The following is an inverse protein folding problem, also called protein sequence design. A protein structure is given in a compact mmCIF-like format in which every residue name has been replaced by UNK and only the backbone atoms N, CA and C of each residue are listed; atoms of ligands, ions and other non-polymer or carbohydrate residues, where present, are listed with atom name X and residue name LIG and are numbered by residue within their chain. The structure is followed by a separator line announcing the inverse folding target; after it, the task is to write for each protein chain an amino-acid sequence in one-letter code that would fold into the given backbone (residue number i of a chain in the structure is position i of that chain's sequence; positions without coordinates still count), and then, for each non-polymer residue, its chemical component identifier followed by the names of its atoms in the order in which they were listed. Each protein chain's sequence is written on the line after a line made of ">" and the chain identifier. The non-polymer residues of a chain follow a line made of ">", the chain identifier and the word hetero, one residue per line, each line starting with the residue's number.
data_IF_305070160332
#
_entry.id   IF_305070160332
#
_cell.length_a   1.000
_cell.length_b   1.000
_cell.length_c   1.000
_cell.angle_alpha   90.00
_cell.angle_beta   90.00
_cell.angle_gamma   90.00
#
_symmetry.space_group_name_H-M   'P 1'
#
loop_
_entity.id
_entity.type
_entity.pdbx_description
1 polymer ?
#
# COMPACT_ATOMS: atom_id res chain seq x y z
N UNK A 1 12.47 -2.66 -4.78
CA UNK A 1 12.00 -3.82 -4.03
C UNK A 1 11.08 -4.18 -4.27
N UNK A 2 11.06 -5.29 -4.69
CA UNK A 2 9.54 -6.03 -5.45
C UNK A 2 8.88 -6.33 -4.07
N UNK A 3 7.28 -6.08 -4.76
CA UNK A 3 6.19 -6.77 -3.20
C UNK A 3 5.77 -7.70 -3.78
N UNK A 4 6.58 -8.87 -3.81
CA UNK A 4 6.30 -10.45 -3.60
C UNK A 4 5.24 -10.56 -2.24
N UNK A 5 4.61 -10.67 -2.54
CA UNK A 5 3.51 -11.29 -1.38
C UNK A 5 4.03 -13.11 -2.00
N UNK A 6 5.12 -13.49 -1.54
CA UNK A 6 5.71 -14.52 -1.47
C UNK A 6 6.81 -15.23 -0.76
N UNK A 7 7.09 -15.02 0.53
CA UNK A 7 8.02 -15.27 1.43
C UNK A 7 8.88 -14.28 1.28
N UNK A 8 8.94 -13.31 2.66
CA UNK A 8 10.23 -12.43 3.04
C UNK A 8 11.46 -13.82 4.00
N UNK A 9 12.82 -14.08 3.58
CA UNK A 9 13.33 -15.21 4.61
C UNK A 9 14.08 -14.30 5.94
N UNK A 10 12.96 -14.35 6.44
CA UNK A 10 13.37 -13.54 7.99
C UNK A 10 12.62 -14.42 9.38
N UNK A 11 11.97 -15.72 8.88
CA UNK A 11 11.46 -16.42 9.65
C UNK A 11 11.69 -17.36 10.43
N UNK A 12 11.67 -16.83 11.75
CA UNK A 12 12.39 -18.00 13.05
C UNK A 12 11.02 -18.29 13.16
N UNK A 13 10.78 -19.65 12.90
CA UNK A 13 10.03 -20.96 12.68
C UNK A 13 8.45 -20.87 11.81
N UNK A 14 8.62 -21.92 10.78
CA UNK A 14 7.23 -22.27 10.06
C UNK A 14 6.21 -21.80 10.78
N UNK A 15 5.63 -21.01 10.41
CA UNK A 15 4.05 -21.21 11.01
C UNK A 15 2.86 -21.47 10.03
N UNK A 16 1.79 -22.08 10.68
CA UNK A 16 0.69 -23.18 10.06
C UNK A 16 -0.06 -21.76 9.59
N UNK A 17 -0.81 -22.89 8.67
CA UNK A 17 -1.71 -22.32 7.53
C UNK A 17 -2.66 -21.49 8.46
N UNK A 18 -3.43 -22.04 9.88
CA UNK A 18 -4.64 -21.10 10.10
C UNK A 18 -4.63 -20.08 10.91
N UNK A 19 -3.12 -19.87 11.13
CA UNK A 19 -2.79 -18.73 11.96
C UNK A 19 -3.12 -17.15 11.11
N UNK A 20 -3.74 -16.01 12.17
CA UNK A 20 -4.02 -14.76 11.54
C UNK A 20 -2.88 -14.41 10.59
N UNK A 21 -2.56 -13.98 9.81
CA UNK A 21 -1.59 -12.68 8.80
C UNK A 21 -1.27 -11.45 9.86
N UNK A 22 -0.32 -11.72 10.89
CA UNK A 22 -0.09 -10.64 11.60
C UNK A 22 1.34 -10.14 11.24
N UNK A 23 1.65 -9.50 10.94
CA UNK A 23 3.09 -8.82 10.98
C UNK A 23 3.54 -8.02 12.10
N UNK A 24 4.18 -8.73 13.10
CA UNK A 24 4.87 -8.39 14.52
C UNK A 24 6.31 -7.93 14.27
N UNK A 25 6.29 -6.50 14.66
CA UNK A 25 7.41 -6.36 15.29
C UNK A 25 7.61 -5.96 16.83
N UNK A 26 9.51 -6.77 17.18
CA UNK A 26 9.46 -6.25 18.42
C UNK A 26 10.22 -4.36 18.67
N UNK A 27 9.61 -4.30 19.14
CA UNK A 27 10.14 -2.85 20.00
C UNK A 27 10.56 -2.55 21.25
N UNK A 28 12.19 -2.87 21.38
CA UNK A 28 13.09 -2.66 22.37
C UNK A 28 13.67 -1.19 22.82
N UNK A 29 12.82 -0.31 23.10
CA UNK A 29 13.04 1.14 23.59
C UNK A 29 11.78 2.12 23.23
N UNK A 30 12.40 3.51 23.13
CA UNK A 30 11.48 4.18 22.40
C UNK A 30 10.78 3.87 21.01
N UNK A 31 9.09 3.53 20.88
CA UNK A 31 8.58 3.61 19.72
C UNK A 31 8.59 4.89 18.91
N UNK A 32 9.59 4.88 17.83
CA UNK A 32 9.53 6.04 16.97
C UNK A 32 8.57 5.79 15.81
N UNK A 33 7.22 6.72 16.48
CA UNK A 33 6.15 6.83 15.34
C UNK A 33 6.54 8.39 14.58
N UNK A 34 5.78 8.07 13.30
CA UNK A 34 6.17 9.20 12.52
C UNK A 34 5.05 10.47 13.13
N UNK A 35 5.75 11.85 13.35
CA UNK A 35 4.81 12.70 14.14
C UNK A 35 4.05 13.29 12.72
N UNK A 36 2.87 13.68 12.90
CA UNK A 36 2.20 14.46 12.66
C UNK A 36 2.71 15.18 11.47
N UNK A 37 3.43 15.36 10.02
CA UNK A 37 4.04 16.60 9.43
C UNK A 37 2.85 16.98 8.63
N UNK A 38 3.13 18.52 8.29
CA UNK A 38 2.41 19.60 7.76
C UNK A 38 2.43 18.80 6.31
N UNK A 39 1.23 18.49 5.95
CA UNK A 39 1.00 18.15 4.76
C UNK A 39 1.00 19.01 3.90
N UNK A 40 2.31 19.47 3.10
CA UNK A 40 2.63 20.35 1.96
C UNK A 40 0.70 19.91 0.90
N UNK A 41 0.13 20.98 0.50
CA UNK A 41 -0.83 20.57 -0.08
C UNK A 41 -0.42 20.80 -1.86
N UNK A 42 -0.71 20.07 -2.47
CA UNK A 42 -0.66 19.52 -4.01
C UNK A 42 -1.32 18.72 -4.70
N UNK A 43 -1.71 19.38 -6.10
CA UNK A 43 -2.32 19.03 -7.01
C UNK A 43 -2.06 17.85 -7.14
N UNK A 44 -2.77 16.66 -7.64
CA UNK A 44 -2.22 14.96 -7.77
C UNK A 44 -3.49 14.07 -7.79
N UNK A 45 -3.30 12.89 -7.60
CA UNK A 45 -4.39 11.91 -7.73
C UNK A 45 -3.84 10.65 -6.66
N UNK A 46 -3.13 10.12 -6.69
CA UNK A 46 -2.55 9.34 -5.51
C UNK A 46 -1.08 9.48 -5.00
N UNK A 47 -0.97 9.49 -3.82
CA UNK A 47 0.16 10.26 -3.13
C UNK A 47 1.05 8.42 -2.79
N UNK A 48 2.23 8.88 -2.92
CA UNK A 48 3.00 7.22 -2.99
C UNK A 48 3.23 7.29 -1.41
N UNK A 49 3.42 8.28 -0.45
CA UNK A 49 3.64 8.18 0.72
C UNK A 49 2.24 7.40 1.81
N UNK A 50 1.32 7.36 1.15
CA UNK A 50 -0.03 7.42 2.34
C UNK A 50 -0.30 6.27 2.74
N UNK A 51 0.38 4.96 1.35
CA UNK A 51 0.01 3.64 1.67
C UNK A 51 1.38 3.00 2.17
N UNK A 52 2.22 3.39 1.99
CA UNK A 52 3.55 3.41 3.10
C UNK A 52 3.14 3.49 4.58
N UNK A 53 2.74 4.84 5.18
CA UNK A 53 2.21 4.60 6.20
C UNK A 53 1.50 3.68 7.17
N UNK A 54 0.75 2.39 6.35
CA UNK A 54 -0.12 1.73 6.97
C UNK A 54 0.95 0.45 6.75
N UNK A 55 1.88 0.34 5.79
CA UNK A 55 2.42 -0.93 6.13
C UNK A 55 3.46 -0.98 6.66
N UNK A 56 4.70 0.33 7.22
CA UNK A 56 5.41 0.45 7.83
C UNK A 56 5.67 1.35 8.63
N UNK A 57 4.86 2.41 8.89
CA UNK A 57 5.27 3.26 10.10
C UNK A 57 4.14 3.70 10.92
N UNK A 58 2.77 3.05 10.91
CA UNK A 58 1.74 3.05 11.50
C UNK A 58 1.29 2.00 12.16
N UNK A 59 1.63 1.15 12.98
CA UNK A 59 0.81 -0.23 13.89
C UNK A 59 -0.46 0.00 13.71
N UNK A 60 -1.46 -1.15 13.41
CA UNK A 60 -2.47 -1.50 13.82
C UNK A 60 -3.02 -1.49 14.89
N UNK A 61 -2.08 -2.07 15.85
CA UNK A 61 -1.81 -2.44 16.73
C UNK A 61 -0.50 -2.26 18.00
N UNK A 62 -0.59 -1.66 19.15
CA UNK A 62 0.57 -1.81 19.94
C UNK A 62 0.36 -2.65 20.84
N UNK A 63 1.32 -3.66 21.71
CA UNK A 63 0.93 -4.27 22.72
C UNK A 63 2.05 -4.53 23.83
N UNK A 64 1.83 -4.03 24.92
CA UNK A 64 2.86 -3.90 26.25
C UNK A 64 2.58 -4.82 26.97
N UNK A 65 3.48 -5.50 26.99
CA UNK A 65 3.97 -6.79 28.09
C UNK A 65 4.48 -6.14 29.46
N UNK A 66 3.33 -6.39 30.72
CA UNK A 66 3.87 -5.94 31.74
C UNK A 66 4.18 -7.49 32.82
N UNK A 67 5.42 -7.63 33.40
CA UNK A 67 5.76 -8.14 34.68
C UNK A 67 4.85 -8.24 35.49
N UNK A 68 3.23 -8.53 35.72
CA UNK A 68 2.67 -8.49 36.91
C UNK A 68 1.71 -9.22 37.31
N UNK A 69 1.74 -9.62 38.62
CA UNK A 69 0.98 -10.75 39.21
C UNK A 69 -0.66 -9.80 40.21
N UNK A 70 -1.53 -10.35 40.02
CA UNK A 70 -2.92 -9.80 40.77
C UNK A 70 -2.50 -9.55 41.76
N UNK A 71 -1.56 -10.31 42.97
CA UNK A 71 -1.79 -10.09 44.45
C UNK A 71 0.07 -9.22 44.54
N UNK A 72 0.49 -8.89 43.99
CA UNK A 72 1.70 -8.41 44.01
C UNK A 72 2.19 -7.33 44.99
N UNK A 73 2.95 -7.55 46.05
CA UNK A 73 2.81 -6.29 47.36
C UNK A 73 3.41 -4.59 46.83
N UNK A 74 3.71 -4.45 45.73
CA UNK A 74 3.64 -3.15 45.47
C UNK A 74 2.30 -2.75 44.27
N UNK A 75 1.28 -3.40 44.19
CA UNK A 75 0.36 -3.29 43.62
C UNK A 75 -0.07 -1.53 43.13
N UNK A 76 0.03 -0.72 43.51
CA UNK A 76 -0.42 0.44 43.96
C UNK A 76 0.71 1.41 42.71
N UNK A 77 2.19 0.65 43.34
CA UNK A 77 3.35 1.26 42.11
C UNK A 77 3.03 0.62 40.66
N UNK A 78 3.11 -0.32 40.68
CA UNK A 78 3.21 -1.32 39.29
C UNK A 78 1.42 -0.27 38.90
N UNK A 79 0.78 -0.10 39.31
CA UNK A 79 -0.65 0.39 38.88
C UNK A 79 -0.35 1.85 38.18
N UNK A 80 0.23 2.47 38.39
CA UNK A 80 0.86 3.80 38.16
C UNK A 80 2.05 3.78 36.92
N UNK A 81 2.95 2.54 37.19
CA UNK A 81 3.65 2.41 36.25
C UNK A 81 3.46 2.15 34.88
N UNK A 82 1.87 1.01 34.72
CA UNK A 82 1.44 0.14 33.26
C UNK A 82 0.55 2.00 33.09
N UNK A 83 -0.30 2.70 34.58
CA UNK A 83 -0.81 3.97 33.73
C UNK A 83 -0.08 4.95 32.94
N UNK A 84 1.14 5.43 33.18
CA UNK A 84 2.18 5.75 32.63
C UNK A 84 3.01 5.44 31.67
N UNK A 85 2.94 4.17 30.98
CA UNK A 85 3.53 3.75 29.85
C UNK A 85 2.31 3.90 28.86
N UNK A 86 1.06 3.12 29.27
CA UNK A 86 0.03 3.15 28.42
C UNK A 86 0.04 4.79 27.77
N UNK A 87 -0.21 5.65 28.67
CA UNK A 87 -0.28 7.26 28.75
C UNK A 87 1.01 7.92 27.48
N UNK A 88 2.14 7.56 27.88
CA UNK A 88 3.61 7.69 27.02
C UNK A 88 2.74 7.22 25.18
N UNK A 89 2.78 5.83 25.38
CA UNK A 89 1.96 4.99 24.15
C UNK A 89 1.61 5.49 23.39
N UNK A 90 0.07 6.32 24.06
CA UNK A 90 -0.93 6.80 23.67
C UNK A 90 -0.37 8.54 22.78
N UNK A 91 0.46 8.98 23.39
CA UNK A 91 0.93 10.59 23.37
C UNK A 91 1.87 9.83 21.73
N UNK A 92 2.32 9.07 21.67
CA UNK A 92 3.74 8.64 20.98
C UNK A 92 2.88 8.74 19.71
N UNK A 93 1.99 7.26 19.84
CA UNK A 93 0.88 7.05 18.43
C UNK A 93 0.22 8.07 18.21
N UNK A 94 -0.24 9.24 18.68
CA UNK A 94 -1.31 9.71 18.60
C UNK A 94 -2.86 8.99 18.68
N UNK A 95 -3.68 9.66 18.63
CA UNK A 95 -5.07 9.12 18.40
C UNK A 95 -5.44 7.56 17.12
N UNK A 96 -3.31 7.41 16.42
CA UNK A 96 -3.67 6.36 15.25
C UNK A 96 -4.39 5.24 15.87
N UNK A 97 -3.28 4.68 16.49
CA UNK A 97 -3.22 3.14 17.05
C UNK A 97 -3.98 2.69 18.15
N UNK A 98 -4.24 1.63 18.15
CA UNK A 98 -5.11 0.69 18.84
C UNK A 98 -3.78 -0.13 20.01
N UNK A 99 -4.23 0.21 21.17
CA UNK A 99 -3.42 -0.41 22.82
C UNK A 99 -3.92 -1.85 23.46
N UNK A 100 -3.16 -2.43 23.38
CA UNK A 100 -3.50 -4.09 24.31
C UNK A 100 -1.92 -4.23 25.35
N UNK A 101 -2.51 -4.34 26.27
CA UNK A 101 -2.07 -5.09 27.48
C UNK A 101 -1.56 -6.63 27.65
N UNK A 102 -0.03 -7.07 28.08
CA UNK A 102 -0.62 -8.39 28.39
C UNK A 102 0.14 -8.62 29.40
N UNK A 103 -0.31 -9.02 30.85
CA UNK A 103 -0.10 -9.29 31.88
C UNK A 103 1.16 -10.30 31.76
N UNK A 104 1.92 -11.00 32.31
CA UNK A 104 2.76 -11.77 32.20
C UNK A 104 2.65 -12.38 33.98
N UNK A 105 2.08 -13.41 34.56
CA UNK A 105 2.19 -14.17 35.77
C UNK A 105 3.07 -14.80 35.77
N UNK A 106 3.87 -14.95 36.85
CA UNK A 106 4.75 -15.77 37.05
C UNK A 106 3.84 -16.92 37.97
N UNK A 107 2.58 -16.69 38.72
CA UNK A 107 1.76 -17.96 39.64
C UNK A 107 1.23 -18.59 37.90
N UNK A 108 0.95 -20.00 38.78
CA UNK A 108 -0.43 -20.50 37.82
C UNK A 108 -1.83 -19.83 38.24
N UNK A 109 -2.59 -19.89 36.75
CA UNK A 109 -3.41 -19.42 37.09
C UNK A 109 -4.53 -20.50 37.97
N UNK A 110 -5.36 -20.36 39.36
CA UNK A 110 -5.60 -21.30 40.04
C UNK A 110 -7.00 -21.99 39.27
N UNK A 111 -7.13 -23.60 39.10
CA UNK A 111 -7.55 -24.23 37.73
C UNK A 111 -9.43 -24.31 38.56
N UNK A 112 -9.74 -23.34 39.54
CA UNK A 112 -11.34 -23.14 39.55
C UNK A 112 -11.33 -22.28 40.58
N UNK A 113 -13.15 -21.33 40.15
CA UNK A 113 -13.37 -20.27 40.58
C UNK A 113 -12.59 -18.99 39.68
N UNK A 114 -13.67 -17.83 39.77
CA UNK A 114 -13.94 -16.61 39.77
C UNK A 114 -13.02 -16.02 40.96
N UNK A 115 -11.57 -15.49 40.37
CA UNK A 115 -10.86 -14.51 41.27
C UNK A 115 -11.18 -13.18 41.57
N UNK A 116 -12.26 -13.03 42.84
CA UNK A 116 -12.75 -11.83 42.87
C UNK A 116 -11.36 -10.50 42.93
N UNK A 117 -10.36 -10.94 43.04
CA UNK A 117 -9.19 -10.02 43.72
C UNK A 117 -8.73 -9.75 41.73
N UNK A 118 -8.56 -10.81 41.49
CA UNK A 118 -7.91 -10.80 39.51
C UNK A 118 -9.48 -9.58 38.83
N UNK A 119 -10.60 -9.61 38.77
CA UNK A 119 -11.67 -9.13 38.41
C UNK A 119 -11.78 -7.82 38.82
N UNK A 120 -11.18 -7.69 40.06
CA UNK A 120 -11.77 -5.91 40.57
C UNK A 120 -10.04 -5.13 40.37
N UNK A 121 -8.63 -6.15 40.24
CA UNK A 121 -7.89 -5.42 39.52
C UNK A 121 -7.67 -5.46 38.16
N UNK A 122 -8.32 -6.33 37.52
CA UNK A 122 -8.67 -5.92 36.27
C UNK A 122 -9.52 -5.00 35.59
N UNK A 123 -10.55 -5.03 36.32
CA UNK A 123 -10.96 -3.51 36.56
C UNK A 123 -10.52 -2.00 36.63
N UNK A 124 -10.22 -2.03 37.95
CA UNK A 124 -9.03 -1.18 38.23
C UNK A 124 -7.99 -0.65 37.07
N UNK A 125 -6.96 -1.64 36.50
CA UNK A 125 -6.20 -1.82 35.89
C UNK A 125 -7.04 -1.18 33.97
N UNK A 126 -7.94 -1.36 33.63
CA UNK A 126 -8.65 -1.27 32.78
C UNK A 126 -9.26 0.63 32.64
N UNK A 127 -9.59 0.75 33.80
CA UNK A 127 -10.37 1.97 33.90
C UNK A 127 -8.92 2.84 33.72
N UNK A 128 -8.08 3.39 34.63
CA UNK A 128 -6.93 3.79 34.55
C UNK A 128 -6.15 3.88 33.49
N UNK A 129 -5.73 3.15 32.67
CA UNK A 129 -4.98 2.55 31.45
C UNK A 129 -5.70 2.88 30.16
N UNK A 130 -7.27 3.52 30.67
CA UNK A 130 -8.44 3.37 29.04
C UNK A 130 -8.37 2.42 28.28
N UNK A 131 -8.03 0.91 29.11
CA UNK A 131 -8.42 -0.22 27.78
C UNK A 131 -10.18 -1.17 28.38
N UNK A 132 -10.80 -1.28 26.95
CA UNK A 132 -11.47 -2.32 27.33
C UNK A 132 -11.48 -3.67 27.44
N UNK A 133 -12.00 -4.45 28.24
CA UNK A 133 -11.39 -5.73 28.71
C UNK A 133 -11.30 -6.68 27.31
N UNK A 134 -11.43 -6.40 26.31
CA UNK A 134 -10.59 -6.71 25.21
C UNK A 134 -9.51 -6.41 24.45
N UNK A 135 -8.52 -5.58 25.34
CA UNK A 135 -7.66 -4.99 25.45
C UNK A 135 -6.88 -5.70 26.93
N UNK A 136 -7.17 -6.44 27.57
CA UNK A 136 -6.09 -6.63 28.42
C UNK A 136 -6.28 -8.08 28.65
N UNK A 137 -5.07 -8.66 28.82
CA UNK A 137 -4.98 -10.33 28.12
C UNK A 137 -3.97 -10.22 29.55
N UNK A 138 -4.25 -11.88 29.71
CA UNK A 138 -2.95 -12.39 31.05
C UNK A 138 -2.62 -14.16 30.37
N UNK A 139 -1.05 -14.00 30.49
CA UNK A 139 -0.77 -15.19 29.63
C UNK A 139 0.32 -15.90 31.31
N UNK A 140 -0.04 -17.06 31.65
CA UNK A 140 0.72 -17.59 32.80
C UNK A 140 1.86 -18.26 32.45
N UNK A 141 3.35 -17.69 32.92
CA UNK A 141 4.20 -17.87 32.19
C UNK A 141 4.91 -19.11 32.56
N UNK A 142 4.50 -20.01 32.92
CA UNK A 142 4.72 -21.47 34.02
C UNK A 142 3.83 -22.01 33.09
N UNK A 143 4.89 -23.16 32.31
CA UNK A 143 4.19 -24.48 31.69
C UNK A 143 3.75 -24.01 30.03
N UNK A 144 3.46 -24.90 29.32
CA UNK A 144 2.88 -24.56 27.68
C UNK A 144 2.32 -23.21 27.64
N UNK A 145 2.78 -22.73 26.95
CA UNK A 145 2.56 -20.92 26.23
C UNK A 145 1.87 -21.26 25.13
N UNK A 146 1.49 -22.61 24.04
CA UNK A 146 1.31 -22.38 22.85
C UNK A 146 -0.24 -22.28 22.56
N UNK A 147 -0.84 -22.32 23.79
CA UNK A 147 -2.53 -22.25 23.51
C UNK A 147 -2.84 -20.69 23.82
N UNK A 148 -1.91 -20.02 24.91
CA UNK A 148 -1.90 -18.67 25.17
C UNK A 148 -1.50 -17.74 23.86
N UNK A 149 -0.22 -18.01 23.22
CA UNK A 149 0.01 -17.30 21.96
C UNK A 149 -0.78 -17.57 20.90
N UNK A 150 -1.64 -18.41 20.29
CA UNK A 150 -2.43 -18.56 19.47
C UNK A 150 -4.00 -17.95 20.26
N UNK A 151 -4.07 -17.62 21.05
CA UNK A 151 -5.71 -16.61 21.58
C UNK A 151 -4.85 -15.73 21.09
N UNK A 152 -4.38 -14.91 22.41
CA UNK A 152 -3.18 -13.66 21.78
C UNK A 152 -3.65 -13.06 19.99
N UNK A 153 -2.77 -14.24 19.30
CA UNK A 153 -2.65 -14.06 18.15
C UNK A 153 -4.32 -13.58 17.44
N UNK A 154 -4.99 -14.27 17.60
CA UNK A 154 -6.22 -14.22 17.06
C UNK A 154 -6.74 -12.62 17.70
N UNK A 155 -7.15 -12.30 18.87
CA UNK A 155 -7.19 -11.48 19.74
C UNK A 155 -6.67 -10.52 18.98
N UNK A 156 -5.39 -9.80 18.99
CA UNK A 156 -4.20 -8.84 18.19
C UNK A 156 -4.70 -8.80 16.74
N UNK A 157 -5.07 -10.11 15.80
CA UNK A 157 -5.33 -9.61 15.00
C UNK A 157 -6.98 -8.96 15.05
N UNK A 158 -8.10 -9.24 16.03
CA UNK A 158 -9.25 -8.61 15.79
C UNK A 158 -8.81 -7.47 16.11
N UNK A 159 -8.46 -7.11 17.00
CA UNK A 159 -8.18 -5.49 17.53
C UNK A 159 -7.53 -4.78 16.26
N UNK A 160 -6.12 -5.46 15.58
CA UNK A 160 -5.43 -4.54 14.20
C UNK A 160 -7.27 -4.14 13.10
N UNK A 161 -8.10 -5.48 12.70
CA UNK A 161 -9.17 -5.47 11.86
C UNK A 161 -9.72 -4.01 12.63
N UNK A 162 -10.49 -4.02 13.84
CA UNK A 162 -11.17 -2.93 14.09
C UNK A 162 -10.66 -1.60 14.00
N UNK A 163 -9.22 -1.62 13.79
CA UNK A 163 -8.65 -0.27 13.56
C UNK A 163 -8.42 0.12 11.85
N UNK A 164 -8.80 -0.52 11.45
CA UNK A 164 -9.23 -0.71 9.70
C UNK A 164 -10.35 -0.10 9.36
N UNK A 165 -11.48 -0.53 10.48
CA UNK A 165 -12.28 -0.81 10.23
C UNK A 165 -12.70 1.08 10.58
N UNK A 166 -12.13 1.66 11.59
CA UNK A 166 -12.32 2.63 11.74
C UNK A 166 -12.22 3.92 10.81
N UNK A 167 -10.33 3.41 10.45
CA UNK A 167 -10.15 4.27 9.53
C UNK A 167 -11.11 3.88 8.14
N UNK A 168 -11.36 3.31 8.00
CA UNK A 168 -12.41 3.23 6.61
C UNK A 168 -13.97 4.47 6.98
N UNK A 169 -14.55 4.07 8.18
CA UNK A 169 -15.17 5.17 8.37
C UNK A 169 -15.02 6.26 8.02
N UNK A 170 -14.44 6.86 8.89
CA UNK A 170 -13.52 8.04 8.69
C UNK A 170 -13.17 8.51 7.16
N UNK A 171 -12.84 7.45 6.42
CA UNK A 171 -12.40 7.82 4.62
C UNK A 171 -13.75 8.32 4.12
N UNK A 172 -14.68 7.13 4.60
CA UNK A 172 -16.29 7.39 4.04
C UNK A 172 -16.79 8.15 4.46
N UNK A 173 -16.83 9.21 5.44
CA UNK A 173 -17.48 10.50 6.08
C UNK A 173 -16.81 11.40 5.28
N UNK A 174 -15.68 11.88 4.43
CA UNK A 174 -15.22 12.76 3.95
C UNK A 174 -15.97 13.26 2.88
N UNK A 175 -16.87 14.41 2.87
CA UNK A 175 -17.38 14.77 2.00
C UNK A 175 -15.93 15.11 0.53
N UNK A 176 -16.60 15.03 -0.89
CA UNK A 176 -15.72 15.35 -1.87
C UNK A 176 -16.63 16.29 -2.81
N UNK A 177 -16.33 17.18 -3.49
CA UNK A 177 -16.78 17.70 -4.79
C UNK A 177 -17.35 17.22 -5.68
N UNK A 178 -18.51 17.84 -5.99
CA UNK A 178 -19.20 16.95 -6.98
C UNK A 178 -18.26 16.85 -8.48
N UNK A 179 -17.24 18.03 -8.55
CA UNK A 179 -16.76 17.72 -9.93
C UNK A 179 -14.98 17.23 -9.48
N UNK A 180 -14.53 16.87 -9.23
CA UNK A 180 -13.37 16.14 -8.57
C UNK A 180 -12.62 14.96 -8.82
N UNK A 181 -13.09 14.09 -10.29
CA UNK A 181 -12.68 12.52 -10.43
C UNK A 181 -11.46 12.39 -9.33
N UNK A 182 -10.09 13.01 -9.17
CA UNK A 182 -9.20 12.84 -8.66
C UNK A 182 -9.43 12.36 -7.42
N UNK A 183 -10.40 13.39 -6.35
CA UNK A 183 -10.60 12.84 -5.10
C UNK A 183 -11.43 11.98 -4.99
N UNK A 184 -12.40 11.28 -5.96
CA UNK A 184 -13.32 10.32 -5.90
C UNK A 184 -12.70 9.06 -6.03
N UNK A 185 -11.26 8.97 -7.01
CA UNK A 185 -10.70 7.92 -7.47
C UNK A 185 -9.79 7.44 -6.12
N UNK A 186 -9.39 9.03 -5.47
CA UNK A 186 -7.77 8.52 -4.48
C UNK A 186 -9.10 8.23 -3.05
N UNK A 187 -10.39 8.46 -2.98
CA UNK A 187 -11.02 8.45 -2.01
C UNK A 187 -11.88 6.66 -2.51
N UNK A 188 -11.69 5.98 -3.11
CA UNK A 188 -11.95 4.67 -3.27
C UNK A 188 -10.89 3.63 -3.19
N UNK A 189 -9.86 4.14 -3.82
CA UNK A 189 -8.38 3.37 -3.77
C UNK A 189 -8.13 3.54 -1.70
N UNK A 190 -8.41 4.45 -1.10
CA UNK A 190 -7.94 4.26 0.06
C UNK A 190 -8.90 3.44 0.42
N UNK A 191 -10.19 3.47 0.25
CA UNK A 191 -11.48 2.58 1.32
C UNK A 191 -10.66 0.60 0.59
N UNK A 192 -10.46 0.56 -0.78
CA UNK A 192 -9.84 -0.68 -1.43
C UNK A 192 -8.56 -1.21 -0.57
N UNK A 193 -7.74 -0.49 -0.29
CA UNK A 193 -6.04 -0.54 0.23
C UNK A 193 -6.60 -0.95 1.18
N UNK A 194 -7.10 -0.10 2.32
CA UNK A 194 -7.39 -0.52 4.02
C UNK A 194 -8.59 -1.66 3.63
N UNK A 195 -9.19 -2.20 2.84
CA UNK A 195 -10.19 -3.22 2.84
C UNK A 195 -8.97 -4.31 2.71
N UNK A 196 -7.88 -4.37 1.79
CA UNK A 196 -7.34 -5.69 1.31
C UNK A 196 -6.32 -5.49 2.77
N UNK A 197 -5.82 -4.73 3.70
CA UNK A 197 -4.73 -4.73 4.30
C UNK A 197 -5.88 -5.56 6.08
N UNK A 198 -7.12 -5.33 5.71
CA UNK A 198 -8.21 -5.74 6.99
C UNK A 198 -8.22 -7.27 6.29
N UNK A 199 -8.05 -7.88 5.07
CA UNK A 199 -8.54 -9.13 4.39
C UNK A 199 -9.96 -9.36 3.95
N UNK A 200 -10.51 -8.01 3.84
CA UNK A 200 -11.69 -8.08 2.94
C UNK A 200 -11.80 -7.26 1.30
N UNK A 201 -11.04 -8.93 0.99
CA UNK A 201 -11.13 -8.98 -0.30
C UNK A 201 -12.03 -8.60 -1.51
N UNK A 202 -13.31 -8.84 -1.41
CA UNK A 202 -14.32 -8.72 -2.00
C UNK A 202 -14.66 -7.49 -2.07
N UNK A 203 -14.75 -6.56 -0.47
CA UNK A 203 -14.63 -5.21 -0.84
C UNK A 203 -13.65 -4.10 -1.64
N UNK A 204 -12.30 -4.78 -1.03
CA UNK A 204 -11.39 -4.30 -1.81
C UNK A 204 -11.81 -4.32 -3.49
N UNK A 205 -11.75 -5.37 -3.86
CA UNK A 205 -12.28 -5.51 -5.65
C UNK A 205 -13.32 -4.68 -5.95
N UNK A 206 -14.46 -4.64 -5.20
CA UNK A 206 -15.31 -3.71 -5.54
C UNK A 206 -14.99 -2.19 -5.72
N UNK A 207 -14.46 -1.52 -4.26
CA UNK A 207 -14.11 -0.08 -4.37
C UNK A 207 -12.60 0.20 -5.44
N UNK A 208 -11.66 -0.89 -5.85
CA UNK A 208 -10.72 -0.80 -7.10
C UNK A 208 -11.67 -0.83 -8.61
N UNK A 209 -12.75 -1.76 -8.26
CA UNK A 209 -13.02 -1.66 -9.79
C UNK A 209 -14.00 0.10 -9.85
N UNK A 210 -14.61 0.59 -8.72
CA UNK A 210 -15.36 1.65 -8.79
C UNK A 210 -14.24 2.51 -9.18
N UNK A 211 -13.22 2.71 -8.66
CA UNK A 211 -11.67 3.77 -8.88
C UNK A 211 -11.72 3.57 -10.40
N UNK A 212 -11.81 2.15 -11.07
CA UNK A 212 -11.38 2.68 -12.41
C UNK A 212 -12.33 3.02 -13.29
N UNK A 213 -13.85 2.49 -13.00
CA UNK A 213 -14.83 2.92 -13.80
C UNK A 213 -14.54 4.27 -13.70
N UNK A 214 -14.31 5.53 -12.57
CA UNK A 214 -14.06 6.93 -12.69
C UNK A 214 -13.13 7.17 -12.93
N UNK A 215 -11.88 6.52 -13.31
CA UNK A 215 -10.73 7.04 -14.09
C UNK A 215 -11.31 6.77 -15.97
N UNK A 216 -12.32 5.94 -16.29
CA UNK A 216 -12.66 5.48 -17.40
C UNK A 216 -13.74 6.46 -17.94
N UNK A 217 -14.28 6.91 -16.84
CA UNK A 217 -15.53 8.10 -17.79
C UNK A 217 -15.33 8.77 -17.47
N UNK A 218 -14.29 9.56 -17.03
CA UNK A 218 -14.20 10.76 -16.65
C UNK A 218 -12.53 11.18 -17.66
N UNK A 219 -12.07 10.46 -18.88
CA UNK A 219 -10.81 10.92 -19.16
C UNK A 219 -10.59 12.11 -19.60
N UNK A 220 -11.86 12.96 -19.98
CA UNK A 220 -11.94 14.10 -20.73
C UNK A 220 -11.05 15.29 -19.08
N UNK A 221 -12.08 14.76 -18.28
CA UNK A 221 -11.73 15.86 -16.64
C UNK A 221 -10.25 16.18 -16.19
N UNK A 222 -9.07 15.17 -17.01
CA UNK A 222 -7.67 14.97 -16.73
C UNK A 222 -7.17 15.96 -17.72
N UNK A 223 -6.24 16.69 -16.99
CA UNK A 223 -5.10 17.67 -17.95
C UNK A 223 -3.90 17.04 -18.46
N UNK A 224 -4.00 17.49 -19.59
CA UNK A 224 -3.02 16.62 -20.69
C UNK A 224 -1.41 16.39 -20.00
N UNK A 225 -0.75 17.66 -18.66
CA UNK A 225 0.13 17.49 -18.33
C UNK A 225 0.26 16.44 -16.91
N UNK A 226 -1.21 16.32 -16.70
CA UNK A 226 -1.31 14.99 -15.54
C UNK A 226 -1.49 13.28 -16.27
N UNK A 227 -1.72 13.52 -17.78
CA UNK A 227 -1.81 12.23 -18.22
C UNK A 227 -1.05 10.94 -17.56
N UNK A 228 0.60 11.18 -17.41
CA UNK A 228 1.12 10.18 -16.58
C UNK A 228 1.10 9.69 -14.96
N UNK A 229 0.31 10.46 -14.67
CA UNK A 229 -0.48 10.48 -13.46
C UNK A 229 -1.57 9.68 -13.18
N UNK A 230 -2.61 10.30 -13.96
CA UNK A 230 -3.24 9.19 -14.55
C UNK A 230 -3.59 8.06 -14.97
N UNK A 231 -2.49 7.44 -16.22
CA UNK A 231 -2.47 6.52 -16.00
C UNK A 231 -1.63 5.87 -15.64
N UNK A 232 -0.56 6.04 -14.73
CA UNK A 232 -0.23 5.47 -13.47
C UNK A 232 -1.46 4.78 -12.39
N UNK A 233 -2.03 5.53 -12.37
CA UNK A 233 -3.11 4.98 -10.93
C UNK A 233 -4.40 3.88 -12.21
N UNK A 234 -4.34 4.40 -13.36
CA UNK A 234 -5.42 3.41 -14.31
C UNK A 234 -4.72 2.28 -14.22
N UNK A 235 -3.32 2.22 -14.72
CA UNK A 235 -2.55 0.76 -14.69
C UNK A 235 -2.54 0.07 -13.54
N UNK A 236 -2.24 1.06 -12.22
CA UNK A 236 -2.37 0.61 -10.65
C UNK A 236 -3.58 -0.36 -10.60
N UNK A 237 -4.85 0.40 -10.90
CA UNK A 237 -6.05 -0.04 -10.56
C UNK A 237 -6.24 -1.22 -11.48
N UNK A 238 -5.84 -1.58 -12.48
CA UNK A 238 -6.06 -2.47 -13.72
C UNK A 238 -5.52 -3.99 -12.39
N UNK A 239 -4.04 -3.48 -12.14
CA UNK A 239 -3.39 -4.36 -11.95
C UNK A 239 -4.08 -4.90 -10.21
N UNK A 240 -4.72 -4.19 -9.73
CA UNK A 240 -5.35 -4.93 -8.21
C UNK A 240 -6.42 -5.76 -8.94
N UNK A 241 -7.26 -4.93 -9.67
CA UNK A 241 -8.20 -5.88 -10.00
C UNK A 241 -7.92 -7.29 -10.89
N UNK A 242 -6.73 -7.42 -11.12
CA UNK A 242 -6.80 -8.70 -11.90
C UNK A 242 -5.88 -9.79 -11.13
N UNK A 243 -5.45 -8.86 -9.85
CA UNK A 243 -4.86 -9.61 -9.00
C UNK A 243 -5.86 -10.18 -7.96
N UNK A 244 -6.61 -9.44 -7.70
CA UNK A 244 -7.67 -10.16 -7.22
C UNK A 244 -8.62 -10.70 -7.44
N UNK A 245 -9.20 -10.92 -8.77
CA UNK A 245 -9.31 -11.48 -9.74
C UNK A 245 -8.88 -13.17 -9.71
N UNK A 246 -7.57 -13.11 -9.46
CA UNK A 246 -6.69 -14.71 -9.45
C UNK A 246 -6.92 -14.84 -8.29
N UNK A 247 -6.53 -14.37 -6.74
CA UNK A 247 -7.08 -14.35 -5.44
C UNK A 247 -8.32 -15.14 -5.50
N UNK A 248 -9.17 -14.89 -5.98
CA UNK A 248 -10.78 -15.65 -6.17
C UNK A 248 -11.15 -16.20 -6.93
N UNK A 249 -9.89 -16.80 -7.53
CA UNK A 249 -10.18 -18.51 -8.74
C UNK A 249 -10.91 -18.04 -9.46
N UNK A 250 -11.37 -16.42 -10.03
CA UNK A 250 -11.76 -15.69 -11.12
C UNK A 250 -11.16 -15.76 -12.56
N UNK A 251 -9.97 -16.46 -12.93
CA UNK A 251 -8.99 -15.90 -14.25
C UNK A 251 -9.94 -15.77 -15.14
N UNK A 252 -10.80 -15.96 -15.81
CA UNK A 252 -11.26 -15.56 -16.84
C UNK A 252 -12.02 -14.12 -16.88
N UNK A 253 -12.50 -13.69 -15.18
CA UNK A 253 -12.73 -12.46 -15.28
C UNK A 253 -11.70 -11.42 -15.14
N UNK A 254 -10.31 -11.96 -15.07
CA UNK A 254 -9.13 -11.37 -14.87
C UNK A 254 -8.58 -10.91 -16.53
N UNK A 255 -9.37 -12.27 -17.41
CA UNK A 255 -8.64 -12.00 -18.86
C UNK A 255 -9.35 -10.79 -18.98
N UNK A 256 -10.87 -11.00 -19.32
CA UNK A 256 -11.71 -9.67 -19.35
C UNK A 256 -11.77 -8.59 -19.26
N UNK A 257 -10.95 -8.67 -17.87
CA UNK A 257 -10.87 -7.13 -17.12
C UNK A 257 -9.91 -6.89 -18.04
N UNK A 258 -8.15 -7.65 -18.44
CA UNK A 258 -7.34 -7.51 -19.17
C UNK A 258 -7.37 -6.40 -20.50
N UNK A 259 -8.31 -7.86 -20.89
CA UNK A 259 -8.95 -7.08 -22.56
C UNK A 259 -9.68 -6.06 -22.61
N UNK A 260 -10.77 -5.76 -21.66
CA UNK A 260 -11.39 -4.27 -21.85
C UNK A 260 -10.44 -3.06 -21.34
N UNK A 261 -9.12 -3.73 -20.52
CA UNK A 261 -8.23 -2.37 -20.24
C UNK A 261 -7.66 -2.25 -21.66
N UNK A 262 -6.96 -3.01 -22.31
CA UNK A 262 -6.10 -3.02 -23.45
C UNK A 262 -7.32 -2.36 -24.76
N UNK A 263 -8.78 -2.49 -24.92
CA UNK A 263 -9.73 -2.14 -25.68
C UNK A 263 -9.84 -0.56 -25.65
N UNK A 264 -9.80 -0.10 -24.55
CA UNK A 264 -9.92 1.19 -23.90
C UNK A 264 -8.71 2.00 -24.06
N UNK A 265 -7.74 1.50 -22.81
CA UNK A 265 -6.57 2.79 -22.95
C UNK A 265 -5.77 2.34 -23.53
N UNK A 266 -5.36 1.41 -24.60
CA UNK A 266 -3.83 1.38 -25.26
C UNK A 266 -4.18 2.00 -26.62
N UNK A 267 -5.49 2.50 -27.13
CA UNK A 267 -5.92 2.97 -28.01
C UNK A 267 -6.24 4.07 -27.82
N UNK A 268 -5.84 4.90 -26.68
CA UNK A 268 -6.58 5.97 -25.40
C UNK A 268 -5.77 6.96 -26.21
N UNK A 269 -6.13 8.28 -25.68
CA UNK A 269 -4.83 10.09 -26.01
C UNK A 269 -3.60 9.39 -25.56
N UNK A 270 -2.55 9.32 -26.59
CA UNK A 270 -1.02 9.50 -26.37
C UNK A 270 -1.08 10.73 -24.98
N UNK A 271 -1.94 12.10 -25.50
CA UNK A 271 -1.46 13.04 -24.93
C UNK A 271 -0.14 13.55 -25.82
N UNK A 272 -0.29 14.91 -25.72
CA UNK A 272 1.20 15.62 -26.19
C UNK A 272 2.26 16.29 -25.33
N UNK A 273 2.04 15.86 -24.33
CA UNK A 273 3.24 16.55 -23.12
C UNK A 273 4.18 15.32 -22.38
N UNK A 274 5.41 15.50 -22.76
CA UNK A 274 5.99 16.28 -22.71
C UNK A 274 6.25 17.23 -24.16
N UNK A 275 6.35 16.22 -24.93
CA UNK A 275 6.12 16.45 -26.34
C UNK A 275 4.87 15.20 -27.14
N UNK A 276 4.46 15.76 -28.36
CA UNK A 276 3.85 14.47 -28.90
C UNK A 276 4.70 12.89 -29.26
N UNK A 277 6.04 13.26 -29.89
CA UNK A 277 6.19 11.49 -29.76
C UNK A 277 6.87 11.09 -28.33
N UNK A 278 7.31 12.07 -27.50
CA UNK A 278 7.73 11.21 -26.42
C UNK A 278 6.14 10.50 -25.68
N UNK A 279 5.34 11.67 -25.42
CA UNK A 279 4.09 11.17 -24.97
C UNK A 279 3.53 9.38 -25.75
N UNK A 280 3.65 9.63 -26.62
CA UNK A 280 3.44 8.38 -27.59
C UNK A 280 4.22 7.13 -27.32
N UNK A 281 5.59 7.26 -27.40
CA UNK A 281 6.30 6.58 -26.63
C UNK A 281 6.16 6.04 -25.60
N UNK A 282 5.78 6.76 -24.60
CA UNK A 282 5.40 6.60 -23.43
C UNK A 282 4.30 5.88 -22.96
N UNK A 283 2.88 6.10 -23.60
CA UNK A 283 2.03 5.26 -24.28
C UNK A 283 2.46 3.84 -24.42
N UNK A 284 3.10 3.64 -25.48
CA UNK A 284 3.39 2.37 -26.12
C UNK A 284 4.44 1.50 -25.15
N UNK A 285 5.23 1.98 -23.87
CA UNK A 285 5.83 1.62 -23.30
C UNK A 285 5.18 1.39 -22.05
N UNK A 286 4.20 2.01 -21.94
CA UNK A 286 3.22 1.54 -20.72
C UNK A 286 2.36 0.45 -20.96
N UNK A 287 1.87 0.34 -22.44
CA UNK A 287 0.76 -0.72 -22.64
C UNK A 287 1.66 -1.59 -22.76
N UNK A 288 2.83 -2.02 -22.81
CA UNK A 288 3.81 -3.08 -22.57
C UNK A 288 4.23 -3.62 -21.65
N UNK A 289 4.15 -3.14 -20.36
CA UNK A 289 4.81 -2.92 -19.41
C UNK A 289 3.16 -3.29 -18.48
N UNK A 290 1.52 -2.95 -18.88
CA UNK A 290 0.57 -3.70 -18.91
C UNK A 290 0.45 -5.06 -18.80
N UNK A 291 0.87 -5.36 -20.35
CA UNK A 291 0.98 -6.78 -20.70
C UNK A 291 1.58 -7.78 -19.73
N UNK A 292 3.37 -7.23 -19.82
CA UNK A 292 4.32 -7.90 -18.72
C UNK A 292 3.62 -8.11 -17.35
N UNK A 293 2.77 -6.94 -16.71
CA UNK A 293 2.37 -7.09 -15.32
C UNK A 293 1.56 -8.23 -15.27
N UNK A 294 0.49 -8.11 -16.21
CA UNK A 294 -0.46 -9.69 -16.26
C UNK A 294 -0.33 -10.47 -16.31
N UNK A 295 1.16 -10.66 -17.26
CA UNK A 295 1.43 -12.28 -17.11
C UNK A 295 2.10 -12.70 -16.24
N UNK A 296 3.23 -11.82 -15.14
CA UNK A 296 3.71 -12.38 -14.29
C UNK A 296 2.49 -12.50 -13.21
N UNK A 297 1.24 -11.76 -12.93
CA UNK A 297 0.18 -12.23 -11.97
C UNK A 297 -0.35 -13.24 -12.20
N UNK A 298 -0.47 -13.95 -13.46
CA UNK A 298 -1.37 -14.88 -13.98
C UNK A 298 -0.18 -16.27 -13.67
N UNK A 299 0.66 -16.17 -14.26
CA UNK A 299 2.06 -16.92 -13.71
C UNK A 299 2.36 -17.39 -12.30
N UNK A 300 2.34 -16.07 -11.51
CA UNK A 300 2.30 -16.54 -9.60
C UNK A 300 0.76 -17.17 -9.57
N UNK A 301 0.00 -17.08 -9.91
CA UNK A 301 -1.43 -17.49 -9.55
C UNK A 301 -1.31 -18.46 -9.84
N UNK A 302 -0.97 -19.16 -11.18
CA UNK A 302 -0.68 -20.60 -11.56
C UNK A 302 0.28 -21.21 -10.67
N UNK A 303 1.30 -20.56 -10.40
CA UNK A 303 2.42 -20.93 -9.18
C UNK A 303 1.54 -21.48 -7.76
N UNK A 304 0.79 -20.60 -7.80
CA UNK A 304 -0.06 -20.29 -6.32
C UNK A 304 -1.23 -21.58 -6.40
N UNK A 305 -1.30 -22.58 -7.36
CA UNK A 305 -2.39 -23.63 -7.63
C UNK A 305 -3.76 -22.92 -8.80
N UNK A 306 -3.82 -22.14 -9.14
CA UNK A 306 -5.11 -21.47 -9.81
C UNK A 306 -5.03 -22.84 -11.54
N UNK A 307 -5.95 -23.33 -11.14
CA UNK A 307 -6.07 -24.31 -12.50
C UNK A 307 -6.08 -23.92 -13.92
N UNK A 308 -4.65 -23.87 -13.92
CA UNK A 308 -4.38 -23.76 -15.76
C UNK A 308 -5.18 -24.26 -16.65
N UNK A 309 -6.00 -23.59 -17.78
CA UNK A 309 -6.83 -23.86 -18.48
C UNK A 309 -6.04 -23.86 -19.73
N UNK A 310 -6.04 -24.46 -20.53
CA UNK A 310 -4.86 -24.77 -21.71
C UNK A 310 -5.09 -23.66 -22.76
N UNK A 311 -6.14 -23.05 -22.20
CA UNK A 311 -6.33 -21.68 -23.69
C UNK A 311 -6.04 -20.71 -22.92
N UNK A 312 -5.66 -20.62 -21.66
CA UNK A 312 -5.30 -19.58 -20.88
C UNK A 312 -4.05 -19.50 -20.05
N UNK A 313 -3.37 -18.50 -20.42
CA UNK A 313 -1.70 -18.51 -20.20
C UNK A 313 -1.16 -17.54 -20.36
N UNK A 314 -0.56 -17.35 -19.54
CA UNK A 314 0.50 -15.73 -19.10
C UNK A 314 1.25 -15.82 -20.88
N UNK A 315 1.91 -16.53 -21.33
CA UNK A 315 2.23 -16.29 -23.00
C UNK A 315 1.92 -16.01 -23.50
N UNK A 316 0.38 -15.42 -23.73
CA UNK A 316 0.49 -14.87 -24.82
C UNK A 316 0.52 -12.93 -24.65
N UNK A 317 0.16 -13.12 -23.00
CA UNK A 317 0.48 -11.34 -22.90
C UNK A 317 1.93 -11.31 -22.71
N UNK A 318 3.00 -12.30 -22.84
CA UNK A 318 4.53 -11.94 -22.80
C UNK A 318 4.72 -11.63 -24.03
N UNK A 319 4.22 -12.29 -25.00
CA UNK A 319 4.15 -12.12 -26.29
C UNK A 319 3.93 -10.65 -27.03
N UNK A 320 3.03 -10.27 -26.54
CA UNK A 320 2.08 -9.36 -26.88
C UNK A 320 3.34 -7.96 -26.35
N UNK A 321 3.53 -7.74 -24.98
CA UNK A 321 4.69 -7.37 -24.36
C UNK A 321 5.71 -7.13 -25.10
N UNK A 322 6.59 -8.17 -25.48
CA UNK A 322 7.61 -8.43 -26.08
C UNK A 322 7.40 -7.73 -27.68
N UNK A 323 6.67 -8.26 -28.02
CA UNK A 323 6.24 -7.07 -29.74
C UNK A 323 6.20 -5.90 -29.48
N UNK A 324 5.61 -5.10 -28.27
CA UNK A 324 5.04 -4.22 -28.23
C UNK A 324 6.56 -3.00 -27.61
N UNK A 325 7.44 -3.53 -27.00
CA UNK A 325 8.57 -3.31 -26.55
C UNK A 325 9.61 -3.05 -27.68
N UNK A 326 9.49 -4.37 -28.69
CA UNK A 326 10.10 -3.77 -30.05
C UNK A 326 9.73 -2.94 -30.98
N UNK A 327 8.58 -2.93 -30.90
CA UNK A 327 8.10 -1.55 -31.66
C UNK A 327 8.48 -0.29 -30.82
N UNK A 328 8.44 -0.17 -29.58
CA UNK A 328 8.78 1.24 -28.76
C UNK A 328 10.10 1.23 -29.24
N UNK A 329 11.32 0.07 -29.03
CA UNK A 329 12.40 0.66 -29.15
C UNK A 329 12.80 0.95 -30.28
N UNK A 330 11.95 0.27 -31.53
CA UNK A 330 12.30 1.41 -32.70
C UNK A 330 11.86 2.77 -32.38
N UNK A 331 10.86 3.46 -32.18
CA UNK A 331 10.22 4.67 -32.06
C UNK A 331 11.40 5.44 -31.85
N UNK A 332 11.79 4.82 -30.51
CA UNK A 332 13.03 5.74 -29.55
C UNK A 332 13.88 5.72 -30.74
N UNK A 333 14.78 4.67 -31.36
CA UNK A 333 15.67 4.78 -31.91
C UNK A 333 15.27 6.04 -33.16
N UNK A 334 14.53 6.18 -33.58
CA UNK A 334 13.73 6.91 -34.74
C UNK A 334 13.63 8.85 -34.26
N UNK A 335 12.92 9.23 -32.50
CA UNK A 335 13.28 9.81 -32.29
C UNK A 335 14.62 10.34 -31.86
N UNK A 336 15.36 9.44 -31.31
CA UNK A 336 17.15 10.00 -31.41
C UNK A 336 17.72 10.41 -32.39
N UNK A 337 17.50 9.45 -33.51
CA UNK A 337 18.17 9.83 -35.18
C UNK A 337 17.23 11.29 -35.52
N UNK A 338 16.35 11.76 -34.79
CA UNK A 338 15.77 13.29 -35.60
C UNK A 338 15.87 14.31 -34.48
N UNK A 339 16.21 14.17 -33.15
CA UNK A 339 16.79 14.87 -32.50
C UNK A 339 17.90 14.42 -31.84
N UNK A 340 19.53 14.55 -32.52
CA UNK A 340 20.56 14.23 -31.99
C UNK A 340 20.96 14.96 -30.91
N UNK A 341 21.10 14.51 -29.77
CA UNK A 341 21.50 15.44 -28.58
C UNK A 341 22.73 16.10 -28.94
N UNK A 342 22.87 17.94 -29.08
CA UNK A 342 23.62 18.40 -29.14
C UNK A 342 24.14 19.81 -27.96
N UNK A 343 23.27 19.57 -27.04
CA UNK A 343 23.37 20.19 -25.73
C UNK A 343 23.83 19.25 -24.37
N UNK A 344 24.63 19.89 -23.94
CA UNK A 344 26.04 18.94 -22.95
C UNK A 344 24.02 18.36 -22.23
N UNK A 345 24.52 17.60 -21.56
CA UNK A 345 23.34 17.11 -20.06
C UNK A 345 23.00 18.16 -18.96
N UNK A 346 22.12 18.39 -18.73
CA UNK A 346 21.03 19.28 -18.04
C UNK A 346 21.90 19.26 -16.55
N UNK A 347 22.44 20.32 -15.57
CA UNK A 347 22.62 20.48 -14.41
C UNK A 347 22.41 22.00 -14.02
N UNK A 348 21.04 21.27 -12.54
CA UNK A 348 20.85 20.27 -12.05
C UNK A 348 19.98 19.43 -13.00
N UNK A 349 20.54 18.17 -12.60
CA UNK A 349 19.61 16.83 -13.00
C UNK A 349 17.84 16.93 -12.77
N UNK A 350 17.38 16.94 -14.52
CA UNK A 350 15.22 16.98 -13.84
C UNK A 350 15.19 15.72 -13.42
N UNK A 351 15.72 14.58 -13.58
CA UNK A 351 15.38 13.33 -13.44
C UNK A 351 15.73 12.93 -11.75
N UNK A 352 16.80 13.84 -11.25
CA UNK A 352 17.28 13.13 -9.94
C UNK A 352 16.20 13.14 -8.84
N UNK A 353 15.10 13.75 -9.07
CA UNK A 353 14.01 13.50 -8.15
C UNK A 353 12.89 12.18 -8.44
N UNK A 354 13.68 11.33 -9.28
CA UNK A 354 12.38 9.96 -10.07
C UNK A 354 11.91 8.98 -8.65
N UNK A 355 13.18 8.72 -7.64
CA UNK A 355 12.09 7.94 -6.68
C UNK A 355 11.50 8.54 -5.59
N UNK A 356 11.64 10.12 -5.21
CA UNK A 356 11.21 10.87 -4.49
C UNK A 356 9.91 11.82 -4.54
N UNK A 357 9.20 11.19 -5.97
CA UNK A 357 7.92 12.14 -6.07
C UNK A 357 6.84 11.97 -5.44
N UNK A 358 6.22 12.85 -5.40
CA UNK A 358 4.97 12.84 -4.03
C UNK A 358 4.03 12.12 -4.66
N UNK A 359 3.43 11.83 -5.87
CA UNK A 359 2.45 11.44 -6.59
C UNK A 359 3.05 10.06 -7.32
N UNK A 360 1.98 9.16 -7.43
CA UNK A 360 2.40 8.30 -8.52
C UNK A 360 2.11 8.96 -9.85
N UNK A 361 3.04 8.47 -10.92
CA UNK A 361 3.30 9.03 -12.16
C UNK A 361 3.55 10.21 -12.01
N UNK A 362 3.82 11.23 -11.54
CA UNK A 362 4.01 12.47 -11.11
C UNK A 362 5.96 12.90 -11.95
N UNK A 363 5.64 13.86 -12.74
CA UNK A 363 7.50 14.20 -13.45
C UNK A 363 7.83 14.57 -12.38
N UNK A 364 9.22 14.03 -12.32
CA UNK A 364 10.33 14.50 -11.04
C UNK A 364 10.60 16.12 -11.60
N UNK A 365 10.43 16.43 -12.30
CA UNK A 365 10.61 18.12 -12.73
C UNK A 365 9.58 19.00 -12.30
N UNK A 366 8.60 18.64 -12.05
CA UNK A 366 7.32 18.96 -11.86
C UNK A 366 6.84 19.45 -10.42
N UNK A 367 7.93 18.47 -9.18
CA UNK A 367 7.89 18.78 -7.94
C UNK A 367 7.83 20.03 -7.32
N UNK A 368 6.80 20.27 -6.65
CA UNK A 368 5.99 21.76 -6.08
C UNK A 368 5.56 22.65 -7.26
N UNK A 369 5.32 22.23 -8.24
CA UNK A 369 4.65 22.93 -9.62
C UNK A 369 2.65 22.34 -9.26
N UNK A 370 1.75 23.23 -9.17
CA UNK A 370 0.62 22.68 -9.61
C UNK A 370 0.49 22.55 -11.40
N UNK A 371 1.19 23.17 -11.99
CA UNK A 371 1.09 23.53 -13.42
C UNK A 371 2.32 22.79 -13.77
N UNK A 372 2.77 23.47 -14.98
CA UNK A 372 4.11 23.31 -15.56
C UNK A 372 4.97 23.35 -14.86
N UNK A 373 6.14 23.05 -15.12
CA UNK A 373 7.35 24.07 -14.59
C UNK A 373 7.67 25.11 -15.39
N UNK A 374 8.65 26.08 -14.89
CA UNK A 374 9.27 27.11 -15.56
C UNK A 374 9.28 26.51 -16.83
N UNK A 375 9.57 27.13 -18.30
CA UNK A 375 9.72 26.87 -19.64
C UNK A 375 11.40 26.10 -19.57
N UNK A 376 12.59 26.50 -18.99
CA UNK A 376 13.88 26.20 -18.88
C UNK A 376 13.40 24.70 -18.07
N UNK A 377 13.19 25.07 -17.18
CA UNK A 377 12.73 23.13 -16.26
C UNK A 377 12.77 22.27 -17.50
N UNK A 378 11.07 22.26 -18.35
CA UNK A 378 11.02 21.65 -19.39
C UNK A 378 11.32 21.36 -20.30
N UNK A 379 11.86 22.42 -21.09
CA UNK A 379 13.47 22.16 -22.24
C UNK A 379 14.28 21.28 -21.36
N UNK A 380 14.75 21.39 -20.00
CA UNK A 380 16.10 20.76 -19.63
C UNK A 380 15.44 18.93 -19.45
N UNK A 381 14.43 18.87 -19.03
CA UNK A 381 13.55 17.74 -18.67
C UNK A 381 13.74 16.84 -20.20
N UNK A 382 13.44 17.69 -21.05
CA UNK A 382 13.05 17.01 -22.26
C UNK A 382 14.49 16.86 -22.70
N UNK A 383 15.58 17.37 -22.97
CA UNK A 383 16.85 17.71 -23.22
C UNK A 383 17.49 15.84 -21.96
N UNK A 384 17.23 16.17 -20.98
CA UNK A 384 17.74 14.97 -20.23
C UNK A 384 17.03 13.29 -20.72
N UNK A 385 15.63 13.52 -20.85
CA UNK A 385 15.07 12.18 -21.57
C UNK A 385 15.69 11.72 -22.93
N UNK A 386 16.31 12.64 -23.78
CA UNK A 386 16.67 12.64 -25.00
C UNK A 386 17.97 12.08 -24.83
N UNK A 387 19.04 11.96 -23.80
CA UNK A 387 20.07 12.15 -23.43
C UNK A 387 20.29 11.10 -22.70
N UNK A 388 19.44 9.98 -22.29
CA UNK A 388 19.07 9.07 -21.50
C UNK A 388 19.47 8.13 -22.47
N UNK A 389 20.35 6.73 -21.84
CA UNK A 389 20.70 5.62 -22.87
C UNK A 389 19.83 4.89 -23.10
N UNK A 390 18.98 4.00 -22.32
CA UNK A 390 17.34 3.86 -21.81
C UNK A 390 16.36 4.92 -21.54
N UNK A 391 15.57 5.45 -22.26
CA UNK A 391 14.41 5.72 -22.22
C UNK A 391 13.33 4.83 -20.82
N UNK A 392 13.58 3.76 -20.78
CA UNK A 392 13.65 2.75 -19.86
C UNK A 392 13.47 3.09 -18.38
N UNK A 393 14.38 3.98 -17.92
CA UNK A 393 14.75 4.15 -16.80
C UNK A 393 13.33 5.25 -16.32
N UNK A 394 12.87 5.86 -17.20
CA UNK A 394 11.66 6.96 -16.64
C UNK A 394 10.30 5.57 -16.24
N UNK A 395 10.40 4.73 -16.72
CA UNK A 395 9.08 3.72 -16.68
C UNK A 395 9.38 2.59 -15.73
N UNK A 396 10.63 2.23 -15.36
CA UNK A 396 10.74 1.26 -14.41
C UNK A 396 10.15 2.00 -12.68
N UNK A 397 10.96 2.77 -12.78
CA UNK A 397 10.70 3.76 -11.42
C UNK A 397 9.44 4.21 -10.69
N UNK A 398 8.24 3.96 -11.60
CA UNK A 398 7.38 5.07 -11.28
C UNK A 398 6.21 4.21 -11.05
N UNK A 399 5.94 2.67 -11.50
CA UNK A 399 4.21 2.03 -10.97
C UNK A 399 4.55 1.09 -9.58
N UNK A 400 5.66 0.73 -8.75
CA UNK A 400 5.22 -0.14 -7.67
C UNK A 400 5.96 0.60 -6.51
N UNK A 401 4.99 1.24 -5.66
CA UNK A 401 6.07 1.09 -4.43
C UNK A 401 6.65 0.31 -4.24
N UNK A 402 8.73 0.89 -4.72
CA UNK A 402 9.21 -0.38 -4.76
C UNK A 402 9.64 -0.10 -3.31
#
# INVERSE_FOLDING_TARGET
>A
MEWDRCGYPGQTQVRTPDRPPLNLRLVTGELDLPQKSEKKGGKGILRRDWPLKYIERVPALIVLFLDLDWDHSSWLEKKTEAESKCASLRASAGQASRIAVVLLQQRSVPTSGDDPLATERAHELCQICHLTPRQLFVVPMLGDLTGYVSKLESAFHELAQGFYQQKLKTIRARSIPNNSPALVVRQLFKLAFLSELRQDTHTAYRNYRLAYEQCKDHVESWEGIDIFEWRSVVGLLNYKICELCFLHNMAVEAINQMRRHQAVFFAGPAGVYPTPALANIELQLWNAKQCWHFAQLFEQAVVNGLTALATLNPGTQLDLAASLYSAVNKSILALKKSNPVTKPYPVPDPMAAIQNTVFFGQRPWRIGYDGLAPANVEEDAVTAILSIQPILVLFTSSFFLS
#
